data_IF_394803969077
#
_entry.id   IF_394803969077
#
_cell.length_a   1.000
_cell.length_b   1.000
_cell.length_c   1.000
_cell.angle_alpha   90.00
_cell.angle_beta   90.00
_cell.angle_gamma   90.00
#
_symmetry.space_group_name_H-M   'P 1'
#
loop_
_entity.id
_entity.type
_entity.pdbx_description
1 polymer ?
#
# COMPACT_ATOMS: atom_id res chain seq x y z
N UNK A 1 -4.64 6.67 14.71
CA UNK A 1 -3.69 5.10 15.43
C UNK A 1 -2.49 4.86 15.68
N UNK A 2 -1.99 4.99 16.76
CA UNK A 2 -0.74 4.32 17.00
C UNK A 2 0.22 3.64 15.97
N UNK A 3 1.37 3.77 15.55
CA UNK A 3 2.44 2.86 14.98
C UNK A 3 2.25 1.27 15.49
N UNK A 4 2.39 1.46 16.80
CA UNK A 4 2.71 0.51 17.66
C UNK A 4 1.56 -0.51 17.50
N UNK A 5 0.23 0.19 17.81
CA UNK A 5 -1.29 -0.26 17.73
C UNK A 5 -1.64 -0.80 16.08
N UNK A 6 -1.03 -0.67 15.02
CA UNK A 6 -1.22 -1.03 13.40
C UNK A 6 -1.60 -2.11 13.68
N UNK A 7 -2.21 -2.90 12.80
CA UNK A 7 -2.06 -4.53 12.86
C UNK A 7 -0.43 -4.69 11.58
N UNK A 8 -0.63 -6.18 12.32
CA UNK A 8 0.96 -6.39 11.37
C UNK A 8 1.54 -6.06 9.61
N UNK A 9 -0.10 -6.34 8.93
CA UNK A 9 0.14 -5.83 7.79
C UNK A 9 0.06 -4.39 7.42
N UNK A 10 -0.59 -3.76 8.24
CA UNK A 10 -0.37 -2.39 8.16
C UNK A 10 1.02 -2.32 8.47
N UNK A 11 1.59 -2.60 9.43
CA UNK A 11 3.54 -2.00 9.68
C UNK A 11 4.02 -2.59 8.91
N UNK A 12 3.80 -3.64 8.35
CA UNK A 12 4.36 -3.93 7.19
C UNK A 12 4.48 -3.32 5.68
N UNK A 13 3.43 -2.79 5.68
CA UNK A 13 3.21 -1.95 4.44
C UNK A 13 4.20 -0.70 4.35
N UNK A 14 3.88 -0.04 5.23
CA UNK A 14 4.54 1.04 5.68
C UNK A 14 6.11 1.16 6.09
N UNK A 15 6.89 -0.15 6.43
CA UNK A 15 8.14 -0.78 5.93
C UNK A 15 8.20 -0.76 4.84
N UNK A 16 7.60 -1.45 4.09
CA UNK A 16 8.04 -1.93 2.06
C UNK A 16 8.11 -0.58 1.60
N UNK A 17 7.45 0.12 2.17
CA UNK A 17 7.19 1.57 1.12
C UNK A 17 8.90 2.73 1.78
N UNK A 18 8.82 2.72 2.86
CA UNK A 18 9.70 3.87 3.49
C UNK A 18 11.13 3.31 3.81
N UNK A 19 10.95 1.92 3.94
CA UNK A 19 12.47 1.57 4.32
C UNK A 19 13.00 0.27 3.28
N UNK A 20 12.32 -0.30 2.47
CA UNK A 20 12.99 -1.67 1.76
C UNK A 20 12.91 -0.98 -0.16
N UNK A 21 11.42 -0.25 0.00
CA UNK A 21 12.25 0.53 -1.83
C UNK A 21 12.23 1.71 -1.28
N UNK A 22 12.54 2.34 -0.32
CA UNK A 22 12.59 3.96 0.25
C UNK A 22 14.00 4.06 0.86
N UNK A 23 14.20 5.12 1.11
CA UNK A 23 16.12 5.28 1.43
C UNK A 23 16.21 6.19 3.05
N UNK A 24 15.27 5.27 3.96
CA UNK A 24 14.90 5.27 5.17
C UNK A 24 16.54 4.86 5.89
N UNK A 25 17.69 6.47 6.33
CA UNK A 25 18.65 6.16 6.63
C UNK A 25 18.62 5.48 7.67
N UNK A 26 17.69 5.66 8.47
CA UNK A 26 17.44 5.39 9.95
C UNK A 26 17.38 3.64 10.09
N UNK A 27 17.67 2.90 9.06
CA UNK A 27 17.51 1.53 8.65
C UNK A 27 18.85 1.32 8.05
N UNK A 28 19.84 1.80 7.51
CA UNK A 28 21.07 1.57 6.90
C UNK A 28 21.71 0.34 7.18
N UNK A 29 21.86 0.32 8.49
CA UNK A 29 22.47 -0.95 9.19
C UNK A 29 22.11 -1.99 9.09
N UNK A 30 20.79 -2.06 8.93
CA UNK A 30 20.18 -3.31 8.84
C UNK A 30 20.01 -4.06 6.99
N UNK A 31 20.78 -5.22 6.93
CA UNK A 31 20.92 -5.73 5.49
C UNK A 31 19.30 -6.00 5.06
N UNK A 32 18.92 -5.37 4.35
CA UNK A 32 17.48 -5.68 3.55
C UNK A 32 17.78 -6.30 1.88
N UNK A 33 16.99 -7.61 2.04
CA UNK A 33 16.83 -8.10 1.15
C UNK A 33 15.39 -8.00 0.57
N UNK A 34 15.26 -8.39 -1.28
CA UNK A 34 13.81 -8.11 -1.41
C UNK A 34 13.33 -9.11 -2.33
N UNK A 35 12.01 -10.43 -1.08
CA UNK A 35 11.35 -9.59 -0.11
C UNK A 35 12.65 -9.92 0.62
N UNK A 36 12.45 -9.40 2.19
CA UNK A 36 12.95 -9.56 3.23
C UNK A 36 12.35 -10.97 4.04
N UNK A 37 13.38 -11.81 4.52
CA UNK A 37 13.53 -12.91 5.39
C UNK A 37 12.61 -12.29 6.64
N UNK A 38 12.35 -13.48 7.45
CA UNK A 38 11.48 -13.65 8.57
C UNK A 38 12.60 -13.06 9.77
N UNK A 39 13.97 -13.33 9.81
CA UNK A 39 14.55 -12.52 10.97
C UNK A 39 14.88 -10.73 10.49
N UNK A 40 14.92 -10.66 9.20
CA UNK A 40 15.36 -9.54 8.73
C UNK A 40 13.89 -8.41 9.43
N UNK A 41 12.57 -9.02 8.72
CA UNK A 41 11.56 -8.51 9.07
C UNK A 41 11.25 -8.11 10.73
N UNK A 42 12.02 -9.06 11.23
CA UNK A 42 11.70 -9.26 12.87
C UNK A 42 12.61 -8.02 13.48
N UNK A 43 13.86 -7.62 12.90
CA UNK A 43 14.24 -6.48 12.86
C UNK A 43 14.25 -5.07 12.61
N UNK A 44 13.30 -5.19 11.41
CA UNK A 44 13.09 -4.00 10.66
C UNK A 44 11.53 -3.57 11.47
N UNK A 45 10.99 -4.59 12.25
CA UNK A 45 10.03 -4.26 12.81
C UNK A 45 10.00 -3.79 13.93
N UNK A 46 11.07 -4.52 14.96
CA UNK A 46 11.64 -3.91 16.26
C UNK A 46 12.17 -2.34 16.10
N UNK A 47 12.92 -2.29 15.00
CA UNK A 47 13.80 -0.78 15.02
C UNK A 47 12.03 0.22 14.26
N UNK A 48 11.28 -0.11 13.55
CA UNK A 48 10.10 0.77 13.02
C UNK A 48 9.68 1.03 14.46
N UNK A 49 9.44 0.01 15.41
CA UNK A 49 8.69 0.38 16.70
C UNK A 49 8.95 1.53 17.46
N UNK A 50 10.54 1.05 17.48
CA UNK A 50 11.14 1.97 18.62
C UNK A 50 11.42 3.38 17.86
N UNK A 51 11.23 4.29 16.66
CA UNK A 51 11.02 5.15 15.69
C UNK A 51 10.51 5.79 15.45
N UNK A 52 8.96 5.12 15.45
CA UNK A 52 7.54 5.47 14.95
C UNK A 52 6.74 4.95 15.81
N UNK A 53 6.94 4.67 17.17
CA UNK A 53 6.04 4.87 18.58
C UNK A 53 4.80 5.41 18.28
N UNK A 54 5.50 6.61 18.50
CA UNK A 54 4.46 7.69 18.38
C UNK A 54 3.81 8.49 17.04
N UNK A 55 3.66 7.67 16.14
CA UNK A 55 3.47 8.78 14.35
C UNK A 55 2.18 7.80 14.84
N UNK A 56 1.43 8.85 14.87
CA UNK A 56 -0.40 8.37 14.14
C UNK A 56 -0.35 8.08 12.74
N UNK A 57 -1.26 6.92 12.48
CA UNK A 57 -1.56 6.91 10.93
C UNK A 57 -3.37 6.16 11.26
N UNK A 58 -3.92 6.77 9.83
CA UNK A 58 -5.28 6.33 10.09
C UNK A 58 -5.39 4.84 9.08
N UNK A 59 -5.65 3.78 9.89
CA UNK A 59 -6.20 3.00 8.67
C UNK A 59 -7.52 2.68 8.57
N UNK A 60 -8.01 2.85 7.51
CA UNK A 60 -9.23 3.20 6.85
C UNK A 60 -9.58 1.20 6.50
N UNK A 61 -11.22 0.76 5.87
CA UNK A 61 -11.71 0.05 5.45
C UNK A 61 -12.34 0.35 4.31
N UNK A 62 -11.96 -0.10 3.21
CA UNK A 62 -13.64 0.92 2.46
C UNK A 62 -14.42 -0.79 1.93
N UNK A 63 -15.12 -1.00 1.20
CA UNK A 63 -16.05 -1.93 0.60
C UNK A 63 -14.96 -1.89 -0.72
N UNK A 64 -15.21 -2.47 -1.60
CA UNK A 64 -15.14 -2.97 -2.97
C UNK A 64 -15.20 -1.72 -3.49
N UNK A 65 -16.55 -1.34 -3.82
CA UNK A 65 -17.05 -0.10 -4.88
C UNK A 65 -16.36 1.31 -4.32
N UNK A 66 -16.51 1.29 -2.64
CA UNK A 66 -15.77 2.62 -2.30
C UNK A 66 -14.46 2.90 -2.88
N UNK A 67 -13.33 1.72 -2.92
CA UNK A 67 -12.26 1.62 -2.99
C UNK A 67 -11.53 2.24 -3.99
N UNK A 68 -12.84 1.52 -5.53
CA UNK A 68 -12.23 1.49 -6.86
C UNK A 68 -13.02 3.28 -7.02
N UNK A 69 -13.98 3.49 -6.37
CA UNK A 69 -14.05 5.25 -6.35
C UNK A 69 -13.54 5.79 -6.36
N UNK A 70 -12.60 5.56 -4.88
CA UNK A 70 -11.72 6.49 -4.25
C UNK A 70 -10.55 6.34 -5.63
N UNK A 71 -9.65 5.45 -6.14
CA UNK A 71 -8.39 4.90 -6.38
C UNK A 71 -9.42 5.92 -7.86
N UNK A 72 -10.13 5.70 -8.90
CA UNK A 72 -10.65 6.75 -10.05
C UNK A 72 -10.65 8.12 -9.62
N UNK A 73 -11.50 8.61 -8.65
CA UNK A 73 -11.86 10.22 -8.25
C UNK A 73 -10.25 10.58 -7.76
N UNK A 74 -9.10 9.99 -7.47
CA UNK A 74 -7.88 10.83 -7.05
C UNK A 74 -6.45 10.36 -7.86
N UNK A 75 -7.00 9.84 -9.18
CA UNK A 75 -6.07 9.58 -10.27
C UNK A 75 -6.34 10.52 -11.60
N UNK A 76 -6.21 11.60 -11.49
CA UNK A 76 -6.89 12.64 -12.47
C UNK A 76 -6.64 12.45 -13.91
N UNK A 77 -5.41 11.74 -14.39
CA UNK A 77 -4.37 11.41 -15.07
C UNK A 77 -5.47 10.08 -15.85
N UNK A 78 -5.68 9.50 -14.66
CA UNK A 78 -6.47 8.24 -16.02
C UNK A 78 -7.94 8.58 -16.21
N UNK A 79 -8.21 10.38 -16.54
CA UNK A 79 -9.47 10.23 -16.91
C UNK A 79 -9.43 10.72 -18.07
N UNK A 80 -8.26 11.19 -18.68
CA UNK A 80 -7.97 11.53 -20.12
C UNK A 80 -7.43 10.23 -20.78
N UNK A 81 -7.84 9.11 -20.27
CA UNK A 81 -7.13 7.72 -21.23
C UNK A 81 -8.22 6.96 -20.74
N UNK A 82 -9.55 6.79 -20.18
CA UNK A 82 -10.12 5.94 -20.02
C UNK A 82 -11.60 6.42 -19.45
N UNK A 83 -12.88 5.72 -20.16
CA UNK A 83 -13.76 6.10 -19.36
C UNK A 83 -14.87 5.81 -18.22
N UNK A 84 -13.90 4.90 -17.74
CA UNK A 84 -14.27 4.06 -16.08
C UNK A 84 -12.92 3.13 -15.72
N UNK A 85 -13.14 3.05 -14.36
CA UNK A 85 -12.15 2.09 -13.44
C UNK A 85 -12.23 0.82 -14.32
N UNK A 86 -13.07 0.38 -14.64
CA UNK A 86 -13.04 -0.97 -15.18
C UNK A 86 -12.55 -1.55 -17.04
N UNK A 87 -12.83 -0.20 -17.19
CA UNK A 87 -11.77 -0.01 -18.54
C UNK A 87 -9.76 0.11 -18.27
N UNK A 88 -9.92 1.22 -17.25
CA UNK A 88 -8.26 1.00 -16.67
C UNK A 88 -7.75 0.05 -16.17
N UNK A 89 -8.69 -0.79 -15.25
CA UNK A 89 -7.98 -1.89 -14.90
C UNK A 89 -7.89 -3.15 -15.39
N UNK A 90 -8.76 -2.95 -16.90
CA UNK A 90 -8.36 -4.06 -17.70
C UNK A 90 -7.72 -4.23 -18.37
N UNK A 91 -6.65 -2.75 -18.96
CA UNK A 91 -6.19 -2.17 -19.60
C UNK A 91 -4.62 -2.74 -18.26
N UNK A 92 -4.54 -1.86 -17.48
CA UNK A 92 -3.79 -2.35 -16.28
C UNK A 92 -3.04 -3.67 -15.73
N UNK A 93 -4.22 -4.31 -16.29
CA UNK A 93 -4.24 -5.87 -15.69
C UNK A 93 -3.65 -6.65 -17.41
N UNK A 94 -3.66 -6.54 -18.45
CA UNK A 94 -3.33 -6.53 -19.64
C UNK A 94 -2.42 -6.69 -20.27
N UNK A 95 -1.53 -5.65 -19.24
CA UNK A 95 0.03 -5.32 -18.94
C UNK A 95 0.67 -6.16 -19.02
N UNK A 96 0.18 -7.79 -18.03
CA UNK A 96 0.64 -8.48 -17.54
C UNK A 96 2.08 -8.94 -16.59
N UNK A 97 2.17 -7.64 -15.97
CA UNK A 97 2.89 -7.33 -14.43
C UNK A 97 2.06 -7.18 -13.09
N UNK A 98 1.39 -8.42 -13.04
CA UNK A 98 0.16 -8.16 -11.59
C UNK A 98 0.95 -9.44 -10.88
N UNK A 99 1.80 -9.31 -9.64
CA UNK A 99 2.24 -10.69 -9.17
C UNK A 99 1.13 -10.80 -8.12
N UNK A 100 0.77 -12.35 -8.22
CA UNK A 100 -0.59 -12.45 -7.10
C UNK A 100 -0.33 -12.22 -5.48
N UNK A 101 -1.15 -11.53 -5.42
CA UNK A 101 -0.98 -11.32 -3.42
C UNK A 101 -2.33 -11.83 -2.67
N UNK A 102 -2.26 -13.10 -2.63
CA UNK A 102 -2.95 -13.80 -1.62
C UNK A 102 -3.55 -12.93 -0.47
N UNK A 103 -2.51 -12.91 0.25
CA UNK A 103 -2.75 -11.97 1.08
C UNK A 103 -3.58 -10.84 1.41
N UNK A 104 -4.68 -10.39 1.33
CA UNK A 104 -5.19 -9.14 0.98
C UNK A 104 -5.45 -8.15 2.31
N UNK A 105 -4.76 -8.44 3.92
CA UNK A 105 -4.72 -8.01 4.48
C UNK A 105 -3.85 -6.53 4.71
N UNK A 106 -2.71 -6.61 3.86
CA UNK A 106 -2.14 -5.26 3.30
C UNK A 106 -2.74 -4.15 2.89
N UNK A 107 -2.61 -3.62 3.54
CA UNK A 107 -2.83 -1.60 2.72
C UNK A 107 -1.84 -1.56 1.55
N UNK A 108 -2.60 -0.74 1.22
CA UNK A 108 -2.39 0.35 0.15
C UNK A 108 -2.25 2.03 0.43
N UNK A 109 -0.68 2.20 0.17
CA UNK A 109 -0.66 3.53 1.00
C UNK A 109 -1.03 4.67 -0.01
N UNK A 110 -2.58 5.35 0.38
CA UNK A 110 -3.12 5.95 -0.50
C UNK A 110 -1.97 7.83 0.03
N UNK A 111 -1.99 8.61 -1.10
CA UNK A 111 -1.41 10.03 -1.06
C UNK A 111 -1.91 11.11 -2.43
N UNK A 112 -3.39 11.25 -2.33
CA UNK A 112 -3.94 12.03 -3.49
C UNK A 112 -2.87 13.45 -3.43
N UNK A 113 -2.26 13.84 -2.41
CA UNK A 113 -1.97 15.45 -2.69
C UNK A 113 -0.37 15.27 -3.58
N UNK A 114 -0.05 14.21 -4.16
CA UNK A 114 1.13 14.00 -4.91
C UNK A 114 0.13 13.57 -5.97
N UNK A 115 -1.19 13.71 -6.83
CA UNK A 115 -1.51 13.94 -8.13
C UNK A 115 -1.62 12.78 -8.34
N UNK A 116 -1.52 11.48 -7.22
CA UNK A 116 -2.19 10.14 -7.29
C UNK A 116 -2.81 9.45 -6.48
N UNK A 117 -4.05 8.32 -6.99
CA UNK A 117 -4.44 8.26 -5.26
C UNK A 117 -3.44 7.50 -4.76
N UNK A 118 -2.76 6.60 -4.93
CA UNK A 118 -1.94 5.48 -4.72
C UNK A 118 -0.08 5.81 -4.77
N UNK A 119 0.64 5.66 -3.79
CA UNK A 119 2.26 6.12 -3.49
C UNK A 119 2.26 4.42 -3.43
N UNK A 120 1.86 3.70 -2.94
CA UNK A 120 2.25 2.44 -2.93
C UNK A 120 1.43 1.66 -2.49
N UNK A 121 1.44 0.19 -3.60
CA UNK A 121 0.27 -0.99 -3.65
C UNK A 121 -0.39 -0.79 -4.68
N UNK A 122 -0.15 -0.44 -5.87
CA UNK A 122 -1.06 -0.04 -7.09
C UNK A 122 -0.80 -2.00 -7.52
N UNK A 123 0.48 -2.61 -7.92
CA UNK A 123 0.18 -4.02 -8.33
C UNK A 123 -0.65 -4.82 -6.70
N UNK A 124 -0.51 -4.81 -5.92
CA UNK A 124 -1.82 -5.31 -5.05
C UNK A 124 -3.07 -4.35 -4.85
N UNK A 125 -3.51 -3.65 -4.94
CA UNK A 125 -5.07 -3.59 -5.26
C UNK A 125 -5.49 -3.74 -6.66
N UNK A 126 -5.17 -3.87 -7.40
CA UNK A 126 -5.35 -4.63 -8.58
C UNK A 126 -5.21 -6.04 -8.81
N UNK A 127 -4.42 -6.77 -7.97
CA UNK A 127 -4.73 -8.12 -7.78
C UNK A 127 -5.85 -8.18 -6.60
N UNK A 128 -6.25 -7.54 -5.67
CA UNK A 128 -7.09 -7.90 -4.82
C UNK A 128 -8.60 -7.76 -5.63
N UNK A 129 -8.27 -6.79 -6.61
CA UNK A 129 -9.80 -6.25 -7.44
C UNK A 129 -9.81 -7.49 -8.50
N UNK A 130 -8.93 -8.25 -8.82
CA UNK A 130 -8.81 -9.30 -9.50
C UNK A 130 -9.22 -10.86 -8.80
N UNK A 131 -8.60 -10.67 -7.67
CA UNK A 131 -9.08 -11.89 -6.31
C UNK A 131 -10.79 -11.32 -5.99
N UNK A 132 -11.36 -11.14 -6.67
CA UNK A 132 -12.96 -10.64 -6.25
C UNK A 132 -13.00 -10.19 -4.67
N UNK A 133 -11.84 -9.17 -3.89
CA UNK A 133 -12.04 -9.13 -2.44
C UNK A 133 -12.96 -8.33 -2.14
N UNK A 134 -13.85 -8.45 -0.83
CA UNK A 134 -14.76 -7.41 -0.72
C UNK A 134 -14.64 -6.44 -0.31
N UNK A 135 -13.09 -6.34 0.82
CA UNK A 135 -12.55 -5.31 1.35
C UNK A 135 -11.20 -4.72 1.34
N UNK A 136 -11.41 -3.39 1.02
CA UNK A 136 -9.87 -3.26 0.96
C UNK A 136 -9.10 -2.55 2.18
N UNK A 137 -7.84 -2.69 2.32
CA UNK A 137 -7.28 -1.49 3.73
C UNK A 137 -6.27 -0.04 3.28
N UNK A 138 -6.77 1.02 3.81
CA UNK A 138 -5.98 1.72 3.25
C UNK A 138 -5.24 2.84 4.27
N UNK A 139 -4.26 2.99 4.18
CA UNK A 139 -3.59 4.23 4.78
C UNK A 139 -3.17 5.17 4.03
N UNK A 140 -3.92 6.36 4.86
CA UNK A 140 -3.75 7.90 4.04
C UNK A 140 -2.57 8.68 4.75
N UNK A 141 -1.44 8.97 3.89
CA UNK A 141 -0.25 9.41 4.38
C UNK A 141 -0.59 11.26 4.20
N UNK A 142 -1.82 11.58 3.79
CA UNK A 142 -2.17 12.60 3.58
C UNK A 142 -2.55 13.60 5.00
N UNK A 143 -2.96 12.55 6.12
CA UNK A 143 -4.01 12.89 7.20
C UNK A 143 -2.70 12.58 8.17
#
# INVERSE_FOLDING_TARGET
MYFTLLPLPAKKALIQYYVIEGDALAFEDIQRDDPPTQEQWSKLLNRAHELWCHDNYELQTLNAEDAKAFVWENTPDLHDEYDSFEEYHSSYVAGGDIPEHPDSSWPVLAMPSCEEALVDGWHRFHSYVLAGVSSFHFINLDK
#
